data_IF_369391495524
#
_entry.id   IF_369391495524
#
_cell.length_a   1.000
_cell.length_b   1.000
_cell.length_c   1.000
_cell.angle_alpha   90.00
_cell.angle_beta   90.00
_cell.angle_gamma   90.00
#
_symmetry.space_group_name_H-M   'P 1'
#
loop_
_entity.id
_entity.type
_entity.pdbx_description
1 polymer ?
#
# COMPACT_ATOMS: atom_id res chain seq x y z
N UNK A 1 -30.82 25.77 11.32
CA UNK A 1 -31.42 24.86 11.79
C UNK A 1 -30.46 23.68 11.49
N UNK A 2 -29.83 23.17 12.46
CA UNK A 2 -28.43 22.58 12.13
C UNK A 2 -29.08 21.44 12.06
N UNK A 3 -29.10 20.09 10.97
CA UNK A 3 -29.16 19.35 10.27
C UNK A 3 -28.54 18.19 11.14
N UNK A 4 -29.15 17.14 12.51
CA UNK A 4 -29.32 16.44 13.29
C UNK A 4 -29.17 14.91 11.98
N UNK A 5 -28.38 14.39 11.38
CA UNK A 5 -27.64 13.32 11.10
C UNK A 5 -28.04 12.15 11.78
N UNK A 6 -29.36 11.46 11.67
CA UNK A 6 -29.54 10.49 12.56
C UNK A 6 -29.17 9.17 11.60
N UNK A 7 -28.59 8.17 11.96
CA UNK A 7 -28.56 6.85 10.83
C UNK A 7 -29.59 6.03 11.82
N UNK A 8 -30.57 5.83 11.89
CA UNK A 8 -31.52 4.70 12.59
C UNK A 8 -31.24 3.38 12.30
N UNK A 9 -31.17 2.61 13.09
CA UNK A 9 -30.43 1.13 12.64
C UNK A 9 -29.77 0.63 11.39
N UNK A 10 -28.58 1.34 10.89
CA UNK A 10 -27.46 1.37 9.98
C UNK A 10 -26.94 -0.34 10.61
N UNK A 11 -26.52 -0.83 8.88
CA UNK A 11 -25.53 -1.96 9.84
C UNK A 11 -24.08 -1.25 10.23
N UNK A 12 -23.25 -2.04 10.72
CA UNK A 12 -22.19 -1.70 11.29
C UNK A 12 -21.24 -2.91 11.07
N UNK A 13 -20.38 -2.56 10.37
CA UNK A 13 -18.96 -3.53 9.73
C UNK A 13 -17.97 -3.74 10.88
N UNK A 14 -17.63 -3.96 11.83
CA UNK A 14 -16.48 -4.67 12.60
C UNK A 14 -15.48 -4.58 11.99
N UNK A 15 -14.30 -4.15 12.59
CA UNK A 15 -12.88 -4.73 11.94
C UNK A 15 -12.13 -6.18 11.42
N UNK A 16 -13.26 -7.24 12.89
CA UNK A 16 -13.22 -8.53 11.96
C UNK A 16 -14.08 -8.81 10.89
N UNK A 17 -14.64 -8.08 10.46
CA UNK A 17 -15.49 -8.09 9.61
C UNK A 17 -17.39 -9.13 9.68
N UNK A 18 -17.23 -8.51 11.03
CA UNK A 18 -18.65 -9.43 11.54
C UNK A 18 -19.84 -7.93 11.64
N UNK A 19 -21.06 -8.51 10.82
CA UNK A 19 -22.08 -7.29 10.48
C UNK A 19 -22.74 -7.19 12.12
N UNK A 20 -23.23 -6.10 12.41
CA UNK A 20 -24.10 -5.88 13.71
C UNK A 20 -25.16 -4.69 13.64
N UNK A 21 -26.06 -4.90 13.78
CA UNK A 21 -27.48 -3.75 14.28
C UNK A 21 -26.20 -2.45 14.69
N UNK A 22 -26.70 -1.24 14.09
CA UNK A 22 -26.28 0.18 15.36
C UNK A 22 -27.07 0.70 15.47
N UNK A 23 -27.44 1.66 17.09
CA UNK A 23 -28.22 2.53 16.81
C UNK A 23 -27.50 3.85 16.94
N UNK A 24 -26.89 5.04 16.12
CA UNK A 24 -25.69 6.02 15.82
C UNK A 24 -26.44 7.21 15.49
N UNK A 25 -26.52 8.42 16.65
CA UNK A 25 -26.71 9.58 15.94
C UNK A 25 -25.77 10.55 16.40
N UNK A 26 -25.54 11.14 15.51
CA UNK A 26 -24.30 11.98 15.25
C UNK A 26 -24.99 13.46 14.72
N UNK A 27 -24.44 14.46 15.44
CA UNK A 27 -24.92 15.83 15.15
C UNK A 27 -23.50 16.82 15.95
N UNK A 28 -23.42 17.89 14.67
CA UNK A 28 -22.56 18.69 15.44
C UNK A 28 -21.15 18.19 15.33
N UNK A 29 -20.34 17.94 14.89
CA UNK A 29 -19.42 17.08 14.62
C UNK A 29 -18.87 16.09 15.87
N UNK A 30 -20.25 15.86 16.47
CA UNK A 30 -20.48 14.83 17.96
C UNK A 30 -21.23 13.74 17.92
N UNK A 31 -20.93 12.69 17.76
CA UNK A 31 -21.87 11.42 18.60
C UNK A 31 -22.23 11.77 19.96
N UNK A 32 -24.29 11.78 19.65
CA UNK A 32 -24.62 11.83 20.78
C UNK A 32 -25.13 10.79 21.50
N UNK A 33 -25.30 9.70 20.24
CA UNK A 33 -25.55 7.60 20.66
C UNK A 33 -24.58 7.28 19.73
N UNK A 34 -24.16 5.80 20.43
CA UNK A 34 -23.47 5.09 19.82
C UNK A 34 -23.53 3.48 20.22
N UNK A 35 -25.07 3.25 19.96
CA UNK A 35 -24.96 1.57 20.61
C UNK A 35 -25.02 0.87 19.67
N UNK A 36 -24.35 -0.45 19.44
CA UNK A 36 -23.72 -1.56 18.93
C UNK A 36 -24.40 -2.68 19.83
N UNK A 37 -25.58 -3.07 18.89
CA UNK A 37 -26.60 -4.14 18.99
C UNK A 37 -25.94 -5.85 18.56
N UNK A 38 -26.45 -6.87 18.67
CA UNK A 38 -26.26 -8.05 19.01
C UNK A 38 -26.31 -8.17 17.26
N UNK A 39 -25.24 -8.98 16.57
CA UNK A 39 -25.18 -9.18 15.33
C UNK A 39 -26.14 -9.32 14.08
N UNK A 40 -26.84 -9.02 12.82
CA UNK A 40 -27.56 -8.62 12.46
C UNK A 40 -27.34 -9.35 11.21
N UNK A 41 -28.54 -9.44 9.93
CA UNK A 41 -28.68 -9.68 9.08
C UNK A 41 -28.57 -8.22 7.89
N UNK A 42 -27.06 -8.59 7.58
CA UNK A 42 -27.08 -7.46 6.45
C UNK A 42 -27.97 -8.28 5.12
N UNK A 43 -28.72 -7.07 4.84
CA UNK A 43 -29.25 -6.72 3.93
C UNK A 43 -28.43 -5.80 2.68
N UNK A 44 -28.11 -7.14 1.59
CA UNK A 44 -27.17 -6.71 0.63
C UNK A 44 -27.39 -5.49 -0.09
N UNK A 45 -28.87 -4.38 0.31
CA UNK A 45 -28.69 -3.32 -0.43
C UNK A 45 -28.80 -2.36 0.65
N UNK A 46 -28.60 -2.70 1.85
CA UNK A 46 -28.91 -1.45 3.00
C UNK A 46 -27.08 -0.53 3.20
N UNK A 47 -27.53 0.59 3.64
CA UNK A 47 -26.52 1.52 3.90
C UNK A 47 -25.94 1.06 5.60
N UNK A 48 -24.27 0.96 5.86
CA UNK A 48 -23.98 0.72 6.80
C UNK A 48 -22.85 1.76 7.28
N UNK A 49 -21.98 1.58 8.32
CA UNK A 49 -20.83 2.02 9.27
C UNK A 49 -19.73 1.34 9.23
N UNK A 50 -18.76 1.78 9.28
CA UNK A 50 -17.74 1.36 9.19
C UNK A 50 -16.59 2.18 10.54
N UNK A 51 -16.30 1.41 11.55
CA UNK A 51 -15.50 2.12 12.47
C UNK A 51 -13.99 2.44 11.74
N UNK A 52 -13.61 2.80 10.85
CA UNK A 52 -12.71 3.21 9.92
C UNK A 52 -12.27 4.66 9.18
N UNK A 53 -11.58 4.71 8.09
CA UNK A 53 -11.01 4.99 6.74
C UNK A 53 -10.15 4.19 6.06
N UNK A 54 -10.74 4.23 4.63
CA UNK A 54 -9.78 3.54 4.19
C UNK A 54 -8.76 4.26 3.78
N UNK A 55 -7.38 3.51 3.51
CA UNK A 55 -5.96 3.90 3.80
C UNK A 55 -5.63 3.68 1.76
N UNK A 56 -4.48 4.97 1.78
CA UNK A 56 -3.67 5.13 0.80
C UNK A 56 -2.76 4.63 1.34
N UNK A 57 -1.96 3.46 1.05
CA UNK A 57 -1.59 2.73 1.59
C UNK A 57 0.28 3.22 1.23
N UNK A 58 -0.01 3.24 -0.60
CA UNK A 58 1.31 3.45 -1.24
C UNK A 58 0.69 4.18 -2.17
N UNK A 59 1.18 5.87 -1.99
CA UNK A 59 1.32 6.92 -3.07
C UNK A 59 2.30 7.66 -3.00
N UNK A 60 2.12 8.31 -4.00
CA UNK A 60 3.03 9.51 -4.13
C UNK A 60 2.93 10.76 -3.97
N UNK A 61 1.78 11.05 -4.28
CA UNK A 61 1.10 12.26 -4.21
C UNK A 61 0.12 12.58 -4.23
N UNK A 62 -0.73 13.67 -3.19
CA UNK A 62 -1.94 13.65 -3.52
C UNK A 62 -2.18 15.34 -3.55
N UNK A 63 -3.17 16.13 -4.23
CA UNK A 63 -3.42 17.00 -5.08
C UNK A 63 -1.89 17.64 -5.71
N UNK A 64 -1.42 18.68 -5.14
CA UNK A 64 -0.40 18.94 -6.02
C UNK A 64 1.27 19.01 -5.50
N UNK A 65 1.19 17.89 -4.41
CA UNK A 65 2.25 17.19 -3.72
C UNK A 65 2.97 16.56 -4.47
N UNK A 66 4.31 16.39 -4.72
CA UNK A 66 4.74 15.49 -5.04
C UNK A 66 5.54 14.95 -3.62
N UNK A 67 5.91 13.81 -2.87
CA UNK A 67 6.29 12.85 -1.61
C UNK A 67 7.46 13.59 -1.83
N UNK A 68 8.13 12.92 -2.71
CA UNK A 68 9.34 12.54 -2.80
C UNK A 68 10.46 14.10 -3.32
N UNK A 69 9.93 15.22 -2.97
CA UNK A 69 10.18 16.78 -3.25
C UNK A 69 9.92 17.02 -1.34
N UNK A 70 11.00 16.79 -1.39
CA UNK A 70 11.59 16.86 0.71
C UNK A 70 11.12 18.41 1.07
N UNK A 71 12.04 19.45 -0.14
CA UNK A 71 12.27 21.01 -0.25
C UNK A 71 10.75 21.40 -0.08
N UNK A 72 9.75 20.75 -0.81
CA UNK A 72 8.04 21.69 -0.98
C UNK A 72 6.86 20.36 0.00
N UNK A 73 7.68 19.62 0.82
CA UNK A 73 6.93 18.59 0.87
C UNK A 73 6.35 19.23 2.58
N UNK A 74 5.02 19.62 2.61
CA UNK A 74 4.18 19.69 3.55
C UNK A 74 3.01 19.13 3.89
N UNK A 75 3.41 18.26 5.17
CA UNK A 75 3.17 17.54 5.73
C UNK A 75 1.54 17.82 6.51
N UNK A 76 1.33 19.22 6.99
CA UNK A 76 0.09 19.35 7.41
C UNK A 76 -1.08 19.72 6.64
N UNK A 77 -0.86 20.45 5.47
CA UNK A 77 -1.90 20.39 4.13
C UNK A 77 -1.74 18.96 3.59
N UNK A 78 -1.06 17.66 3.38
CA UNK A 78 -1.13 16.78 2.89
C UNK A 78 -2.28 15.96 3.99
N UNK A 79 -2.25 15.84 5.11
CA UNK A 79 -3.33 15.80 6.07
C UNK A 79 -4.43 16.11 5.60
N UNK A 80 -4.40 17.58 5.95
CA UNK A 80 -5.76 18.45 5.50
C UNK A 80 -6.27 17.82 4.24
N UNK A 81 -5.54 17.27 2.98
CA UNK A 81 -5.86 17.06 2.03
C UNK A 81 -6.77 15.40 2.54
N UNK A 82 -6.06 14.03 3.02
CA UNK A 82 -6.22 12.67 3.42
C UNK A 82 -7.71 13.08 4.63
N UNK A 83 -7.79 14.59 5.36
CA UNK A 83 -8.75 14.92 5.90
C UNK A 83 -10.18 15.01 5.37
N UNK A 84 -9.70 15.71 4.18
CA UNK A 84 -10.82 16.11 2.96
C UNK A 84 -11.53 15.00 2.42
N UNK A 85 -10.73 14.08 2.25
CA UNK A 85 -11.06 12.77 1.19
C UNK A 85 -11.62 11.71 2.40
N UNK A 86 -11.58 11.97 3.26
CA UNK A 86 -11.88 11.51 4.32
C UNK A 86 -10.79 9.81 4.36
N UNK A 87 -9.61 9.73 4.41
CA UNK A 87 -8.64 8.86 3.87
C UNK A 87 -7.71 8.87 5.31
N UNK A 88 -6.59 7.94 5.34
CA UNK A 88 -5.88 7.12 6.52
C UNK A 88 -4.70 7.72 5.24
N UNK A 89 -3.81 7.59 5.17
CA UNK A 89 -2.46 7.86 4.10
C UNK A 89 -0.92 7.77 4.99
N UNK A 90 -0.08 6.70 3.55
CA UNK A 90 1.23 6.53 4.11
C UNK A 90 1.58 6.73 2.49
N UNK A 91 2.14 8.26 2.92
CA UNK A 91 3.25 8.59 1.78
C UNK A 91 4.28 7.81 1.67
N UNK A 92 4.52 7.82 0.30
CA UNK A 92 6.21 6.87 -0.46
C UNK A 92 7.03 7.90 -0.73
N UNK A 93 8.01 7.68 -0.46
CA UNK A 93 8.58 8.55 -1.37
C UNK A 93 9.98 7.68 -1.73
N UNK A 94 10.57 8.36 -3.13
CA UNK A 94 11.40 7.91 -3.75
C UNK A 94 12.59 9.08 -2.78
N UNK A 95 13.44 8.45 -2.36
CA UNK A 95 14.64 9.07 -1.30
C UNK A 95 16.40 9.32 -2.55
N UNK A 96 16.37 10.75 -2.99
CA UNK A 96 17.69 10.70 -3.57
C UNK A 96 18.93 10.53 -2.45
N UNK A 97 20.20 9.96 -2.80
CA UNK A 97 21.37 9.83 -2.23
C UNK A 97 21.29 11.14 -1.26
N UNK A 98 21.31 12.11 -1.93
CA UNK A 98 22.12 13.56 -1.06
C UNK A 98 20.80 14.14 -0.36
N UNK A 99 19.83 13.43 -0.01
CA UNK A 99 18.50 13.92 0.94
C UNK A 99 18.66 13.06 2.23
N UNK A 100 19.20 12.55 2.30
CA UNK A 100 19.06 10.81 3.67
C UNK A 100 19.25 12.05 4.79
N UNK A 101 19.88 13.06 4.67
CA UNK A 101 20.22 13.82 6.36
C UNK A 101 18.47 14.43 6.48
N UNK A 102 18.73 15.11 5.21
CA UNK A 102 17.17 15.80 5.21
C UNK A 102 15.89 15.27 5.47
N UNK A 103 15.78 13.79 4.35
CA UNK A 103 14.88 13.12 5.20
C UNK A 103 14.98 11.90 6.97
N UNK A 104 15.99 12.18 7.30
CA UNK A 104 16.43 11.40 8.51
C UNK A 104 15.45 12.97 10.12
N UNK A 105 16.04 14.28 9.31
CA UNK A 105 15.77 15.10 9.97
C UNK A 105 14.18 15.70 9.77
N UNK A 106 13.63 14.74 8.74
CA UNK A 106 12.05 15.42 8.29
C UNK A 106 11.56 14.21 9.43
N UNK A 107 11.96 12.79 9.35
CA UNK A 107 11.62 11.67 10.06
C UNK A 107 11.48 12.25 11.98
N UNK A 108 12.30 12.76 12.32
CA UNK A 108 12.10 13.44 13.68
C UNK A 108 11.43 14.14 13.87
N UNK A 109 11.32 15.42 13.30
CA UNK A 109 10.27 16.26 13.24
C UNK A 109 8.33 15.81 12.83
N UNK A 110 8.32 14.88 12.18
CA UNK A 110 7.24 14.37 11.68
C UNK A 110 6.97 13.58 13.05
N UNK A 111 7.62 12.66 13.83
CA UNK A 111 7.26 12.44 15.01
C UNK A 111 7.12 13.14 16.12
N UNK A 112 7.64 14.32 16.47
CA UNK A 112 7.97 15.09 17.31
C UNK A 112 6.17 16.05 17.07
N UNK A 113 5.61 15.75 15.95
CA UNK A 113 4.20 16.51 15.39
C UNK A 113 3.32 15.59 15.52
N UNK A 114 3.54 14.17 15.48
CA UNK A 114 2.42 12.86 15.87
C UNK A 114 2.28 12.70 16.98
N UNK A 115 3.32 13.13 18.06
CA UNK A 115 3.20 12.67 19.33
C UNK A 115 2.72 14.29 19.86
N UNK A 116 2.18 15.22 19.35
CA UNK A 116 1.68 16.69 19.81
C UNK A 116 -0.06 16.11 19.25
N UNK A 117 -0.17 15.38 19.08
CA UNK A 117 -1.82 15.47 18.11
C UNK A 117 -1.85 15.53 16.80
N UNK A 118 -1.06 16.26 16.06
CA UNK A 118 -0.73 16.52 14.39
C UNK A 118 -0.68 15.00 13.70
N UNK A 119 -1.70 15.46 12.67
CA UNK A 119 -0.92 14.79 11.09
C UNK A 119 -1.93 13.15 11.49
N UNK A 120 -2.83 13.88 12.12
CA UNK A 120 -3.87 12.10 12.28
C UNK A 120 -4.36 11.19 11.34
N UNK A 121 -4.24 11.94 10.23
CA UNK A 121 -4.63 11.00 9.04
C UNK A 121 -3.58 10.47 8.00
N UNK A 122 -2.13 10.60 8.61
CA UNK A 122 -0.64 10.33 7.80
C UNK A 122 -0.59 9.02 9.22
N UNK A 123 -0.73 8.34 8.61
CA UNK A 123 -0.13 6.95 9.83
C UNK A 123 1.26 6.69 10.03
N UNK A 124 2.31 6.93 8.82
CA UNK A 124 3.87 7.00 8.66
C UNK A 124 4.33 7.23 7.60
N UNK A 125 5.95 6.90 7.36
CA UNK A 125 5.87 7.10 5.72
C UNK A 125 6.74 6.15 5.87
N UNK A 126 6.89 5.86 4.05
CA UNK A 126 7.68 4.54 3.66
C UNK A 126 8.30 4.97 2.53
N UNK A 127 9.07 4.31 2.21
CA UNK A 127 10.24 4.38 0.94
C UNK A 127 10.63 3.32 0.15
N UNK A 128 10.06 4.27 -1.24
CA UNK A 128 10.30 3.18 -2.40
C UNK A 128 11.65 3.18 -2.86
N UNK A 129 12.55 2.23 -2.70
CA UNK A 129 13.63 2.36 -2.42
C UNK A 129 14.62 2.17 -1.51
N UNK A 130 16.08 2.67 -1.47
CA UNK A 130 16.23 3.14 -2.59
C UNK A 130 17.54 1.64 -3.18
N UNK A 131 16.75 0.80 -2.70
CA UNK A 131 18.09 -0.76 -3.47
C UNK A 131 16.78 -1.26 -4.52
N UNK A 132 16.91 -0.85 -5.68
CA UNK A 132 16.03 -1.36 -6.92
C UNK A 132 16.99 -2.24 -7.62
N UNK A 133 16.53 -3.14 -7.91
CA UNK A 133 16.98 -3.78 -9.31
C UNK A 133 16.61 -3.59 -10.52
N UNK A 134 15.96 -2.42 -10.60
CA UNK A 134 14.60 -2.49 -11.61
C UNK A 134 14.78 -0.74 -11.85
N UNK A 135 14.96 -0.08 -13.14
CA UNK A 135 14.37 1.18 -13.28
C UNK A 135 13.22 1.76 -14.26
N UNK A 136 12.26 0.46 -13.69
CA UNK A 136 11.04 1.02 -14.94
C UNK A 136 10.39 1.29 -14.21
N UNK A 137 10.03 2.56 -14.18
CA UNK A 137 8.60 3.45 -13.74
C UNK A 137 9.56 4.46 -12.45
N UNK A 138 10.79 3.60 -12.02
CA UNK A 138 11.32 4.72 -11.02
C UNK A 138 12.11 6.22 -11.08
N UNK A 139 12.26 6.92 -10.00
CA UNK A 139 12.83 8.13 -10.61
C UNK A 139 14.55 7.31 -10.32
N UNK A 140 15.23 7.65 -11.41
CA UNK A 140 16.80 7.39 -11.39
C UNK A 140 17.73 7.55 -9.99
N UNK A 141 17.54 9.14 -9.78
CA UNK A 141 17.50 9.46 -8.46
C UNK A 141 17.54 8.92 -7.02
N UNK A 142 16.36 8.22 -7.08
CA UNK A 142 15.71 7.26 -5.48
C UNK A 142 16.32 5.87 -5.62
N UNK A 143 17.35 5.68 -6.74
CA UNK A 143 17.87 4.27 -7.16
C UNK A 143 19.56 4.41 -6.90
N UNK A 144 19.94 3.91 -5.37
CA UNK A 144 21.15 3.64 -5.22
C UNK A 144 21.33 2.66 -4.01
N UNK A 145 22.84 2.15 -4.32
CA UNK A 145 23.14 0.79 -3.30
C UNK A 145 23.58 1.99 -1.74
N UNK A 146 22.82 1.75 -0.87
CA UNK A 146 23.41 2.84 0.30
C UNK A 146 24.56 1.46 1.35
N UNK A 147 25.45 1.99 1.79
CA UNK A 147 26.68 1.92 2.49
C UNK A 147 26.00 0.91 3.84
N UNK A 148 26.63 0.55 4.57
CA UNK A 148 25.94 -0.10 5.95
C UNK A 148 25.45 1.52 7.23
N UNK A 149 25.97 2.25 7.16
CA UNK A 149 26.14 3.46 8.07
C UNK A 149 24.37 4.61 7.42
N UNK A 150 24.44 4.29 6.05
CA UNK A 150 23.42 4.88 5.66
C UNK A 150 22.00 3.93 5.59
N UNK A 151 22.28 2.56 5.88
CA UNK A 151 21.44 1.54 5.95
C UNK A 151 20.93 1.94 7.45
N UNK A 152 21.57 1.86 8.46
CA UNK A 152 21.46 2.33 10.17
C UNK A 152 20.78 3.37 9.94
N UNK A 153 21.09 4.98 9.27
CA UNK A 153 19.95 6.03 9.19
C UNK A 153 18.93 5.58 8.91
N UNK A 154 18.87 5.02 7.59
CA UNK A 154 17.50 4.50 7.37
C UNK A 154 16.44 3.98 8.07
N UNK A 155 17.17 2.61 8.94
CA UNK A 155 15.82 1.66 9.68
C UNK A 155 16.38 2.81 11.07
N UNK A 156 16.79 3.64 11.22
CA UNK A 156 16.45 4.57 12.85
C UNK A 156 15.56 5.53 12.46
N UNK A 157 15.03 5.62 11.46
CA UNK A 157 13.62 6.62 10.83
C UNK A 157 12.42 5.26 11.29
N UNK A 158 12.65 4.56 11.61
CA UNK A 158 11.54 3.54 12.39
C UNK A 158 11.59 3.61 13.96
N UNK A 159 12.07 4.32 14.78
CA UNK A 159 11.73 4.75 15.67
C UNK A 159 10.23 6.38 15.42
N UNK A 160 10.65 6.99 14.27
CA UNK A 160 10.32 7.84 13.95
C UNK A 160 9.04 7.77 12.91
N UNK A 161 8.66 6.73 12.22
CA UNK A 161 7.43 6.14 11.95
C UNK A 161 7.47 6.62 10.39
N UNK A 162 8.82 5.36 10.08
CA UNK A 162 9.01 4.94 8.93
C UNK A 162 8.62 3.33 8.98
N UNK A 163 7.57 3.51 7.94
CA UNK A 163 6.50 1.85 8.25
C UNK A 163 7.65 0.88 7.05
N UNK A 164 7.47 0.72 6.47
CA UNK A 164 8.76 0.06 5.23
C UNK A 164 9.19 0.86 4.25
N UNK A 165 10.04 -0.20 3.83
CA UNK A 165 11.18 0.46 2.95
C UNK A 165 11.02 -0.85 1.34
N UNK A 166 10.68 -0.36 0.65
CA UNK A 166 10.64 -1.32 -1.12
C UNK A 166 11.87 -1.86 -1.01
N UNK A 167 12.66 -2.69 -1.32
CA UNK A 167 14.13 -3.62 -1.68
C UNK A 167 13.65 -4.49 -2.70
N UNK A 168 14.68 -4.51 -3.90
CA UNK A 168 15.10 -5.86 -4.18
C UNK A 168 15.98 -6.87 -4.02
N UNK A 169 15.75 -7.92 -3.46
CA UNK A 169 16.70 -8.97 -2.91
C UNK A 169 17.56 -9.49 -4.32
N UNK A 170 17.36 -8.85 -5.51
CA UNK A 170 18.09 -9.38 -6.56
C UNK A 170 19.01 -8.10 -6.83
N UNK A 171 18.86 -7.02 -6.28
CA UNK A 171 19.68 -5.86 -6.99
C UNK A 171 21.21 -6.00 -6.37
N UNK A 172 21.81 -6.86 -5.84
CA UNK A 172 23.31 -7.02 -5.91
C UNK A 172 23.35 -8.16 -6.13
N UNK A 173 23.00 -8.75 -7.27
CA UNK A 173 23.36 -9.56 -8.04
C UNK A 173 24.24 -9.74 -8.96
N UNK A 174 24.74 -10.56 -9.29
CA UNK A 174 25.99 -10.30 -10.90
C UNK A 174 25.47 -9.40 -11.63
N UNK A 175 23.50 -9.85 -12.04
CA UNK A 175 22.96 -9.31 -13.32
C UNK A 175 22.28 -8.05 -13.04
N UNK A 176 22.25 -7.51 -11.61
CA UNK A 176 22.20 -6.32 -11.16
C UNK A 176 22.81 -4.92 -11.82
N UNK A 177 22.02 -3.76 -12.65
CA UNK A 177 22.75 -2.59 -13.20
C UNK A 177 23.27 -2.26 -11.94
N UNK A 178 22.74 -2.53 -10.75
CA UNK A 178 23.69 -1.81 -9.06
C UNK A 178 24.82 -1.92 -9.15
N UNK A 179 24.81 -3.86 -9.34
CA UNK A 179 26.53 -4.35 -9.32
C UNK A 179 27.74 -3.59 -9.12
N UNK A 180 27.39 -2.80 -10.09
CA UNK A 180 28.93 -1.94 -10.40
C UNK A 180 28.76 -0.93 -9.79
N UNK A 181 28.22 -0.65 -9.07
CA UNK A 181 28.36 0.42 -7.53
C UNK A 181 28.57 -0.76 -5.97
N UNK A 182 28.01 -1.57 -6.71
CA UNK A 182 28.29 -2.18 -4.72
C UNK A 182 30.07 -2.87 -4.75
N UNK A 183 30.22 -2.48 -3.65
CA UNK A 183 31.87 -2.80 -3.39
C UNK A 183 31.49 -3.96 -1.70
N UNK A 184 33.24 -3.81 -1.56
CA UNK A 184 33.22 -5.01 -0.38
C UNK A 184 32.86 -4.86 0.91
N UNK A 185 32.65 -3.24 1.26
CA UNK A 185 31.73 -2.34 2.05
C UNK A 185 30.48 -2.07 2.11
N UNK A 186 30.16 -2.38 1.02
CA UNK A 186 28.35 -3.05 1.16
C UNK A 186 27.78 -4.11 2.13
N UNK A 187 26.84 -3.76 2.68
CA UNK A 187 26.28 -4.81 3.73
C UNK A 187 25.47 -6.11 2.87
N UNK A 188 25.11 -7.40 3.52
CA UNK A 188 24.78 -8.49 2.91
C UNK A 188 23.23 -8.00 2.83
N UNK A 189 22.45 -8.98 1.88
CA UNK A 189 21.13 -9.04 2.02
C UNK A 189 20.36 -9.26 3.40
N UNK A 190 20.82 -10.57 3.73
CA UNK A 190 20.40 -10.30 5.37
C UNK A 190 20.81 -9.65 6.02
N UNK A 191 21.85 -8.98 6.36
CA UNK A 191 22.55 -7.91 6.77
C UNK A 191 21.31 -6.84 7.29
N UNK A 192 20.98 -5.93 5.88
CA UNK A 192 20.22 -5.34 5.32
C UNK A 192 18.92 -5.37 6.31
N UNK A 193 18.13 -7.03 5.60
CA UNK A 193 16.96 -7.50 6.72
C UNK A 193 16.80 -7.19 7.99
N UNK A 194 18.36 -8.23 8.61
CA UNK A 194 18.01 -8.00 10.13
C UNK A 194 17.58 -6.50 10.83
N UNK A 195 18.60 -5.52 10.19
CA UNK A 195 18.68 -4.61 10.99
C UNK A 195 17.22 -3.32 10.55
N UNK A 196 16.87 -3.13 9.35
CA UNK A 196 15.29 -2.80 9.01
C UNK A 196 14.90 -3.67 9.84
N UNK A 197 14.08 -4.60 10.61
CA UNK A 197 13.54 -5.73 11.03
C UNK A 197 13.44 -4.81 12.48
N UNK A 198 14.89 -5.13 13.25
CA UNK A 198 15.47 -4.55 14.48
C UNK A 198 14.61 -3.27 14.30
N UNK A 199 14.85 -2.59 13.65
CA UNK A 199 14.20 -1.13 13.93
C UNK A 199 12.69 -1.12 13.18
N UNK A 200 12.35 -2.20 13.43
CA UNK A 200 10.96 -1.87 13.27
C UNK A 200 10.38 -1.63 11.84
N UNK A 201 11.27 -1.22 10.72
CA UNK A 201 11.10 -1.04 9.45
C UNK A 201 10.62 -2.41 8.79
N UNK A 202 9.90 -2.80 8.05
CA UNK A 202 9.24 -3.93 7.35
C UNK A 202 10.48 -4.10 5.65
N UNK A 203 10.55 -4.65 5.32
CA UNK A 203 11.45 -4.78 3.88
C UNK A 203 9.79 -5.20 3.43
N UNK A 204 9.66 -4.34 2.18
CA UNK A 204 8.63 -4.81 1.34
C UNK A 204 9.61 -4.57 -0.51
N UNK A 205 9.04 -6.36 -1.07
CA UNK A 205 9.34 -6.39 -1.68
C UNK A 205 8.96 -5.82 -3.36
N UNK A 206 9.84 -5.78 -4.10
CA UNK A 206 9.48 -5.28 -5.30
C UNK A 206 11.00 -4.49 -6.23
N UNK A 207 10.53 -4.54 -7.70
CA UNK A 207 11.37 -4.28 -8.65
C UNK A 207 12.41 -4.44 -8.57
N UNK A 208 12.00 -5.92 -9.27
CA UNK A 208 13.07 -7.38 -9.58
C UNK A 208 13.50 -6.85 -11.13
N UNK A 209 14.62 -7.45 -11.16
CA UNK A 209 15.17 -7.50 -12.54
C UNK A 209 14.49 -8.54 -13.18
N UNK A 210 14.71 -8.62 -14.70
CA UNK A 210 13.77 -9.57 -15.34
C UNK A 210 14.41 -10.81 -15.83
N UNK A 211 15.92 -10.67 -15.90
CA UNK A 211 16.48 -12.00 -15.10
C UNK A 211 16.74 -12.44 -14.54
N UNK A 212 17.41 -13.99 -14.53
CA UNK A 212 17.19 -15.17 -13.43
C UNK A 212 16.25 -15.07 -12.32
N UNK A 213 14.80 -14.99 -13.05
CA UNK A 213 13.60 -15.37 -11.67
C UNK A 213 13.59 -16.29 -10.61
N UNK A 214 14.36 -17.60 -10.96
CA UNK A 214 14.87 -18.59 -10.02
C UNK A 214 15.46 -17.76 -9.05
N UNK A 215 16.62 -17.34 -8.99
CA UNK A 215 17.71 -16.45 -8.10
C UNK A 215 16.58 -15.54 -7.43
N UNK A 216 16.09 -14.76 -7.85
CA UNK A 216 15.40 -13.88 -7.79
C UNK A 216 14.35 -14.91 -6.93
N UNK A 217 13.66 -16.29 -6.81
CA UNK A 217 12.85 -16.77 -6.24
C UNK A 217 13.20 -17.14 -4.66
N UNK A 218 14.81 -17.95 -5.13
CA UNK A 218 15.49 -18.14 -4.14
C UNK A 218 15.69 -16.57 -3.09
N UNK A 219 16.38 -15.24 -3.35
CA UNK A 219 16.44 -14.09 -2.87
C UNK A 219 15.60 -13.83 -1.49
N UNK A 220 14.08 -14.05 -2.45
CA UNK A 220 12.54 -13.78 -1.93
C UNK A 220 12.80 -14.76 -0.79
N UNK A 221 12.75 -15.85 -0.82
CA UNK A 221 12.39 -16.82 0.62
C UNK A 221 13.67 -16.41 1.47
N UNK A 222 14.51 -16.13 1.42
CA UNK A 222 15.90 -15.83 1.91
C UNK A 222 15.32 -14.26 3.03
N UNK A 223 14.70 -13.01 1.96
CA UNK A 223 14.46 -12.25 2.98
C UNK A 223 13.33 -12.90 3.96
N UNK A 224 12.28 -13.41 3.37
CA UNK A 224 11.62 -13.52 4.54
C UNK A 224 11.49 -14.80 5.42
N UNK A 225 12.32 -15.57 5.49
CA UNK A 225 13.31 -16.51 6.43
C UNK A 225 14.13 -15.67 7.57
N UNK A 226 14.90 -14.63 6.91
CA UNK A 226 15.58 -13.45 8.00
C UNK A 226 14.54 -12.89 9.04
N UNK A 227 13.57 -11.84 7.55
CA UNK A 227 12.39 -11.36 8.68
C UNK A 227 11.58 -12.17 9.52
N UNK A 228 11.49 -12.95 9.28
CA UNK A 228 10.59 -14.18 10.80
C UNK A 228 10.98 -14.19 11.89
N UNK A 229 12.79 -14.74 11.66
CA UNK A 229 13.50 -14.69 12.33
C UNK A 229 14.03 -13.83 13.62
N UNK A 230 13.79 -12.48 13.05
CA UNK A 230 14.45 -11.28 13.32
C UNK A 230 13.53 -10.36 14.13
N UNK A 231 12.23 -10.34 13.07
CA UNK A 231 11.14 -9.53 13.51
C UNK A 231 10.42 -9.57 14.84
N UNK A 232 9.91 -8.27 15.38
CA UNK A 232 9.10 -8.33 16.43
C UNK A 232 8.03 -8.97 16.00
N UNK A 233 7.46 -8.96 14.80
CA UNK A 233 6.27 -9.38 13.77
C UNK A 233 6.43 -10.64 13.47
N UNK A 234 5.42 -11.59 13.35
CA UNK A 234 5.03 -13.12 12.90
C UNK A 234 4.52 -13.50 11.91
N UNK A 235 4.72 -14.41 10.78
CA UNK A 235 3.67 -14.36 9.41
C UNK A 235 3.45 -13.36 8.73
N UNK A 236 2.59 -13.35 8.31
CA UNK A 236 2.25 -11.73 7.23
C UNK A 236 2.48 -10.73 7.53
N UNK A 237 2.67 -10.55 8.63
CA UNK A 237 3.42 -9.20 9.05
C UNK A 237 4.82 -8.50 9.08
N UNK A 238 5.56 -9.48 8.77
CA UNK A 238 7.17 -9.27 9.40
C UNK A 238 7.39 -8.71 7.76
N UNK A 239 6.85 -9.08 6.76
CA UNK A 239 7.22 -8.90 5.19
C UNK A 239 6.00 -8.37 4.46
N UNK A 240 6.47 -7.83 3.30
CA UNK A 240 5.60 -7.07 2.62
C UNK A 240 6.07 -7.21 0.91
N UNK A 241 4.59 -7.21 0.10
CA UNK A 241 5.31 -6.96 -1.16
C UNK A 241 5.11 -5.14 -1.87
N UNK A 242 5.66 -4.59 -2.85
CA UNK A 242 5.44 -3.77 -3.15
C UNK A 242 4.13 -4.39 -4.39
N UNK A 243 3.89 -3.64 -5.64
CA UNK A 243 3.10 -3.81 -6.37
C UNK A 243 3.13 -5.36 -7.32
N UNK A 244 2.25 -6.16 -6.72
CA UNK A 244 2.00 -7.23 -7.44
C UNK A 244 2.08 -7.45 -8.79
N UNK A 245 2.93 -7.90 -9.73
CA UNK A 245 3.00 -7.55 -11.27
C UNK A 245 3.52 -6.51 -11.88
N UNK A 246 3.86 -5.67 -10.60
CA UNK A 246 4.47 -4.35 -11.74
C UNK A 246 5.86 -4.74 -11.73
N UNK A 247 6.78 -4.15 -12.67
CA UNK A 247 8.26 -4.64 -12.33
C UNK A 247 8.96 -5.75 -12.16
N UNK A 248 8.30 -6.81 -12.32
CA UNK A 248 8.74 -8.14 -12.32
C UNK A 248 8.96 -8.89 -13.29
N UNK A 249 9.19 -10.03 -13.36
CA UNK A 249 9.21 -10.83 -14.65
C UNK A 249 7.80 -11.59 -14.61
N UNK A 250 6.94 -11.22 -15.30
CA UNK A 250 5.66 -11.89 -15.21
C UNK A 250 5.42 -12.95 -16.59
N UNK A 251 4.78 -13.57 -16.89
CA UNK A 251 4.43 -14.24 -17.87
C UNK A 251 3.31 -13.68 -19.33
N UNK A 252 2.55 -12.47 -18.39
CA UNK A 252 1.74 -11.53 -19.21
C UNK A 252 2.58 -10.17 -19.09
N UNK A 253 1.67 -9.35 -20.09
CA UNK A 253 1.96 -7.58 -20.00
C UNK A 253 0.79 -7.43 -19.27
N UNK A 254 0.89 -6.43 -18.27
CA UNK A 254 -0.86 -5.42 -18.37
C UNK A 254 -0.62 -4.13 -18.73
N UNK A 255 0.43 -3.44 -19.00
CA UNK A 255 0.49 -2.01 -19.16
C UNK A 255 0.38 -2.20 -20.59
N UNK A 256 -0.45 -0.78 -20.98
CA UNK A 256 -0.18 -0.52 -22.56
C UNK A 256 -0.16 1.14 -22.56
N UNK A 257 0.69 1.39 -23.78
CA UNK A 257 0.91 3.09 -23.94
C UNK A 257 -0.20 3.20 -25.36
N UNK A 258 -0.91 2.23 -26.55
CA UNK A 258 -0.69 2.38 -27.47
C UNK A 258 -2.28 1.48 -27.16
N UNK A 259 -2.96 1.72 -28.66
CA UNK A 259 -4.54 0.87 -28.75
C UNK A 259 -4.03 -0.31 -29.05
N UNK A 260 -2.89 -0.57 -30.24
CA UNK A 260 -2.33 -1.79 -30.00
C UNK A 260 -1.63 -2.84 -29.27
N UNK A 261 -1.34 -2.40 -28.22
CA UNK A 261 -0.88 -2.81 -27.01
C UNK A 261 -2.06 -3.09 -26.11
N UNK A 262 -2.70 -2.86 -25.99
CA UNK A 262 -4.11 -3.26 -25.41
C UNK A 262 -4.65 -3.99 -25.47
N UNK A 263 -4.92 -3.86 -27.05
CA UNK A 263 -5.50 -5.07 -28.15
C UNK A 263 -4.49 -6.64 -27.46
N UNK A 264 -3.16 -6.76 -27.33
CA UNK A 264 -2.31 -7.53 -27.35
C UNK A 264 -2.32 -8.26 -25.97
N UNK A 265 -2.46 -6.84 -24.90
CA UNK A 265 -2.94 -7.21 -23.43
C UNK A 265 -4.16 -8.28 -23.10
N UNK A 266 -4.94 -7.76 -24.03
CA UNK A 266 -6.47 -8.16 -24.02
C UNK A 266 -6.43 -9.52 -24.41
N UNK A 267 -5.72 -10.07 -25.18
CA UNK A 267 -5.09 -11.27 -26.53
C UNK A 267 -4.34 -12.60 -25.35
N UNK A 268 -3.48 -11.59 -24.60
CA UNK A 268 -2.39 -12.39 -23.77
C UNK A 268 -3.14 -12.75 -22.19
N UNK A 269 -4.28 -11.89 -21.58
CA UNK A 269 -5.27 -12.69 -20.88
C UNK A 269 -5.92 -13.45 -20.92
N UNK A 270 -6.08 -13.95 -22.34
CA UNK A 270 -7.25 -14.58 -22.73
C UNK A 270 -6.07 -16.31 -22.58
N UNK A 271 -4.49 -16.14 -23.13
CA UNK A 271 -3.82 -17.15 -22.75
C UNK A 271 -3.82 -17.24 -21.76
N UNK A 272 -3.54 -16.43 -20.70
CA UNK A 272 -3.18 -16.35 -19.03
C UNK A 272 -4.33 -17.70 -18.19
N UNK A 273 -5.28 -18.06 -19.19
CA UNK A 273 -5.81 -19.22 -19.08
C UNK A 273 -6.05 -19.14 -17.41
N UNK A 274 -6.80 -17.74 -16.64
CA UNK A 274 -7.48 -17.95 -15.39
C UNK A 274 -8.45 -18.65 -14.65
N UNK A 275 -8.60 -19.71 -15.28
CA UNK A 275 -9.35 -20.43 -14.98
C UNK A 275 -8.74 -21.94 -14.75
N UNK A 276 -7.28 -22.22 -15.05
CA UNK A 276 -6.24 -22.74 -14.57
C UNK A 276 -5.25 -22.27 -13.40
N UNK A 277 -5.36 -21.48 -13.08
CA UNK A 277 -4.83 -20.80 -11.89
C UNK A 277 -5.16 -21.57 -10.47
N UNK A 278 -4.34 -22.53 -9.63
CA UNK A 278 -4.08 -22.28 -8.21
C UNK A 278 -2.98 -22.49 -7.75
N UNK A 279 -2.94 -22.47 -6.66
CA UNK A 279 -1.94 -22.09 -5.45
C UNK A 279 -0.51 -23.19 -6.06
N UNK A 280 -0.60 -24.58 -6.54
CA UNK A 280 0.08 -25.68 -6.65
C UNK A 280 1.11 -25.54 -8.35
N UNK A 281 0.18 -24.62 -8.94
CA UNK A 281 0.56 -24.48 -10.34
C UNK A 281 1.19 -22.97 -10.54
N UNK A 282 1.10 -21.70 -9.60
CA UNK A 282 0.63 -20.51 -10.43
C UNK A 282 2.27 -20.16 -10.78
N UNK A 283 3.11 -20.96 -10.39
CA UNK A 283 4.54 -20.27 -10.92
C UNK A 283 4.79 -20.31 -12.52
N UNK A 284 3.97 -21.45 -12.89
CA UNK A 284 4.61 -21.57 -14.42
C UNK A 284 3.22 -21.19 -15.27
N UNK A 285 2.58 -20.33 -14.80
CA UNK A 285 1.19 -19.66 -15.52
C UNK A 285 1.36 -18.18 -14.79
N UNK A 286 1.97 -17.70 -14.18
CA UNK A 286 2.15 -16.31 -13.44
C UNK A 286 3.47 -15.55 -13.65
N UNK A 287 4.44 -16.56 -13.93
CA UNK A 287 5.85 -16.19 -13.75
C UNK A 287 6.73 -16.81 -12.56
N UNK A 288 7.63 -16.97 -12.49
CA UNK A 288 8.50 -17.75 -11.04
C UNK A 288 8.58 -16.68 -10.00
N UNK A 289 8.50 -15.57 -9.89
CA UNK A 289 8.68 -14.55 -9.03
C UNK A 289 7.37 -13.63 -8.79
N UNK A 290 6.25 -13.39 -9.45
CA UNK A 290 4.69 -13.16 -8.74
C UNK A 290 3.89 -14.81 -8.21
N UNK A 291 4.31 -15.32 -8.84
CA UNK A 291 3.85 -17.45 -7.89
C UNK A 291 4.11 -17.39 -6.93
N UNK A 292 5.90 -17.05 -6.18
CA UNK A 292 6.47 -17.62 -5.38
C UNK A 292 5.88 -16.20 -4.36
N UNK A 293 5.71 -15.18 -4.55
CA UNK A 293 4.97 -14.37 -3.87
C UNK A 293 3.52 -14.58 -3.25
N UNK A 294 2.70 -14.85 -4.42
CA UNK A 294 1.56 -15.57 -4.23
C UNK A 294 1.44 -16.84 -2.96
N UNK A 295 2.06 -17.68 -3.31
CA UNK A 295 2.33 -18.87 -2.19
C UNK A 295 3.25 -18.71 -1.22
N UNK A 296 4.10 -17.65 -0.71
CA UNK A 296 4.05 -17.25 0.35
C UNK A 296 3.25 -16.02 0.92
N UNK A 297 2.67 -15.24 0.41
CA UNK A 297 1.13 -14.50 1.22
C UNK A 297 0.13 -15.61 1.60
N UNK A 298 -0.16 -16.81 0.42
CA UNK A 298 -1.34 -17.51 0.92
C UNK A 298 -0.96 -18.67 1.81
N UNK A 299 0.30 -19.32 2.46
CA UNK A 299 1.41 -19.58 3.74
C UNK A 299 0.99 -18.57 4.53
N UNK A 300 0.62 -17.39 4.37
CA UNK A 300 0.63 -16.26 5.57
C UNK A 300 2.07 -16.05 5.72
N UNK A 301 3.12 -15.87 5.15
CA UNK A 301 4.47 -15.62 5.65
C UNK A 301 4.97 -14.24 5.24
N UNK A 302 4.21 -13.49 4.14
CA UNK A 302 4.18 -12.17 3.84
C UNK A 302 2.56 -11.47 3.07
N UNK A 303 2.44 -10.15 3.28
CA UNK A 303 1.34 -9.51 2.83
C UNK A 303 1.53 -9.04 1.23
N UNK A 304 0.72 -9.53 0.20
CA UNK A 304 0.80 -8.69 -0.98
C UNK A 304 0.10 -7.25 -0.89
N UNK A 305 0.91 -6.47 -1.65
CA UNK A 305 0.11 -4.99 -2.32
C UNK A 305 -0.30 -5.22 -3.80
N UNK A 306 -0.78 -4.52 -4.13
CA UNK A 306 -1.79 -4.88 -5.41
C UNK A 306 -2.61 -3.84 -5.85
N UNK A 307 -2.76 -3.77 -6.94
CA UNK A 307 -3.33 -2.15 -7.53
C UNK A 307 -5.04 -2.71 -8.17
N UNK A 308 -5.83 -1.70 -8.12
CA UNK A 308 -7.26 -2.74 -8.14
C UNK A 308 -7.67 -1.50 -9.45
N UNK A 309 -7.34 -0.82 -10.07
CA UNK A 309 -7.35 0.20 -10.82
C UNK A 309 -7.59 -0.38 -12.31
N UNK A 310 -7.68 -1.54 -13.17
CA UNK A 310 -7.39 -1.68 -14.17
C UNK A 310 -6.59 -1.68 -15.07
N UNK A 311 -5.53 -1.00 -14.97
CA UNK A 311 -4.64 -0.42 -15.94
C UNK A 311 -3.27 -1.30 -15.22
N UNK A 312 -2.79 -1.03 -14.01
CA UNK A 312 -1.51 -1.57 -13.47
C UNK A 312 -2.02 -3.08 -13.76
N UNK A 313 -2.92 -3.66 -13.03
CA UNK A 313 -3.61 -5.14 -13.11
C UNK A 313 -4.78 -5.01 -13.59
N UNK A 314 -5.22 -5.95 -14.31
CA UNK A 314 -6.24 -6.47 -14.80
C UNK A 314 -7.04 -7.13 -13.78
N UNK A 315 -8.34 -6.19 -14.03
CA UNK A 315 -9.44 -6.71 -12.79
C UNK A 315 -9.70 -8.39 -12.51
N UNK A 316 -10.07 -9.23 -13.61
CA UNK A 316 -10.04 -10.35 -13.48
C UNK A 316 -9.36 -11.19 -13.29
N UNK A 317 -7.42 -10.77 -13.21
CA UNK A 317 -6.64 -10.77 -12.92
C UNK A 317 -6.27 -10.97 -10.96
N UNK A 318 -6.40 -9.54 -10.55
CA UNK A 318 -6.55 -9.15 -8.94
C UNK A 318 -7.90 -10.37 -8.34
N UNK A 319 -8.91 -10.16 -9.45
CA UNK A 319 -9.87 -11.23 -8.84
C UNK A 319 -9.39 -12.62 -8.33
N UNK A 320 -9.01 -13.24 -9.66
CA UNK A 320 -8.62 -14.04 -9.37
C UNK A 320 -7.19 -14.63 -8.18
N UNK A 321 -6.45 -13.67 -8.21
CA UNK A 321 -5.00 -13.54 -7.02
C UNK A 321 -6.23 -13.61 -5.54
N UNK A 322 -7.44 -12.84 -5.53
CA UNK A 322 -7.68 -12.37 -4.51
C UNK A 322 -8.81 -14.07 -4.26
N UNK A 323 -8.81 -14.68 -4.90
CA UNK A 323 -9.09 -16.10 -4.49
C UNK A 323 -8.60 -17.36 -4.31
N UNK A 324 -8.02 -16.82 -3.95
CA UNK A 324 -5.75 -17.91 -4.30
C UNK A 324 -5.64 -17.57 -3.13
N UNK A 325 -5.37 -16.40 -3.07
CA UNK A 325 -4.47 -15.93 -1.46
C UNK A 325 -5.77 -15.20 -0.48
N UNK A 326 -6.64 -15.06 -0.62
CA UNK A 326 -7.60 -14.22 0.27
C UNK A 326 -6.91 -12.76 0.60
N UNK A 327 -8.25 -12.48 0.98
CA UNK A 327 -8.55 -10.90 1.32
C UNK A 327 -7.64 -10.20 2.22
N UNK A 328 -7.62 -11.35 3.53
CA UNK A 328 -6.68 -10.67 4.39
C UNK A 328 -5.19 -10.75 4.45
N UNK A 329 -4.15 -11.48 3.18
CA UNK A 329 -2.90 -11.33 2.66
C UNK A 329 -3.30 -10.26 1.67
N UNK A 330 -3.67 -9.72 1.61
CA UNK A 330 -4.09 -8.22 0.02
C UNK A 330 -4.13 -6.98 1.16
N UNK A 331 -3.14 -6.38 0.50
CA UNK A 331 -3.75 -4.57 0.57
C UNK A 331 -3.76 -4.50 -0.69
N UNK A 332 -5.19 -3.64 -1.17
CA UNK A 332 -5.20 -2.69 -2.52
C UNK A 332 -4.47 -1.13 -2.08
N UNK A 333 -3.67 -1.04 -3.13
CA UNK A 333 -3.05 -0.08 -2.84
C UNK A 333 -3.12 0.78 -4.74
N UNK A 334 -3.05 2.23 -4.85
CA UNK A 334 -3.94 2.74 -5.66
C UNK A 334 -2.06 3.19 -6.41
N UNK A 335 -0.93 3.43 -5.86
CA UNK A 335 0.36 3.78 -6.28
C UNK A 335 0.26 5.41 -6.86
N UNK A 336 -0.84 5.86 -6.20
CA UNK A 336 -1.41 7.22 -6.84
C UNK A 336 -0.43 8.80 -6.97
N UNK A 337 0.18 9.24 -7.95
CA UNK A 337 0.30 10.10 -7.54
C UNK A 337 -1.16 11.61 -8.56
N UNK A 338 -1.13 12.47 -8.06
CA UNK A 338 -1.81 13.76 -9.07
C UNK A 338 -1.19 14.70 -9.48
N UNK A 339 0.15 15.03 -9.32
CA UNK A 339 1.02 15.61 -9.89
C UNK A 339 1.34 15.29 -11.38
N UNK A 340 2.03 16.42 -12.10
CA UNK A 340 2.53 15.59 -13.88
C UNK A 340 4.20 15.24 -13.66
N UNK A 341 4.47 15.27 -12.42
CA UNK A 341 6.14 15.06 -11.39
C UNK A 341 6.56 14.66 -10.64
N UNK A 342 7.59 13.68 -10.26
CA UNK A 342 7.50 12.55 -9.55
C UNK A 342 9.07 12.57 -9.05
N UNK A 343 9.83 13.03 -7.95
CA UNK A 343 10.96 13.17 -7.73
C UNK A 343 11.75 14.01 -8.83
N UNK A 344 11.16 14.88 -9.60
CA UNK A 344 11.75 16.13 -10.26
C UNK A 344 12.04 15.29 -11.51
N UNK A 345 10.97 14.08 -11.88
CA UNK A 345 10.79 13.59 -13.01
C UNK A 345 9.54 14.18 -13.75
N UNK A 346 9.03 14.06 -14.86
CA UNK A 346 8.73 14.68 -15.64
C UNK A 346 7.35 13.94 -15.77
N UNK A 347 6.08 13.82 -16.05
CA UNK A 347 4.97 12.01 -16.16
C UNK A 347 4.19 12.88 -16.83
N UNK A 348 3.77 11.42 -18.22
CA UNK A 348 3.48 12.21 -19.27
C UNK A 348 1.92 10.97 -19.24
N UNK A 349 0.66 11.58 -19.40
CA UNK A 349 -0.38 10.82 -19.56
C UNK A 349 -0.61 10.67 -20.90
N UNK A 350 -1.54 9.04 -21.07
CA UNK A 350 -1.83 8.68 -22.33
C UNK A 350 -3.52 8.95 -22.60
N UNK A 351 -3.97 8.99 -23.19
CA UNK A 351 -5.46 9.22 -23.34
C UNK A 351 -6.01 8.21 -23.36
N UNK A 352 -7.21 8.03 -22.61
CA UNK A 352 -8.04 6.97 -22.31
C UNK A 352 -7.10 5.68 -20.88
N UNK A 353 -6.30 6.57 -20.87
CA UNK A 353 -5.06 5.21 -19.79
C UNK A 353 -5.28 6.20 -18.51
N UNK A 354 -5.24 5.50 -17.11
CA UNK A 354 -5.54 6.20 -15.76
C UNK A 354 -3.94 6.02 -15.45
N UNK A 355 -3.17 5.69 -16.17
CA UNK A 355 -1.55 5.63 -15.51
C UNK A 355 -0.94 6.75 -16.16
N UNK A 356 0.18 7.31 -15.07
CA UNK A 356 1.32 8.07 -15.54
C UNK A 356 2.74 7.31 -16.10
N UNK A 357 3.37 8.02 -17.37
CA UNK A 357 4.47 7.45 -17.39
C UNK A 357 5.41 8.34 -17.72
N UNK A 358 6.54 8.02 -17.41
CA UNK A 358 8.07 8.50 -17.68
C UNK A 358 8.07 8.44 -19.27
N UNK A 359 9.30 9.23 -19.32
CA UNK A 359 9.66 9.99 -20.75
C UNK A 359 10.03 8.52 -21.41
N UNK A 360 10.61 7.58 -20.96
CA UNK A 360 11.21 6.56 -21.48
C UNK A 360 9.90 5.31 -21.87
N UNK A 361 9.15 5.86 -21.64
CA UNK A 361 7.57 4.62 -21.70
C UNK A 361 7.22 3.70 -20.63
N UNK A 362 7.93 3.78 -19.17
CA UNK A 362 7.71 3.07 -18.53
C UNK A 362 6.49 3.80 -17.48
N UNK A 363 5.34 2.66 -16.70
CA UNK A 363 4.50 3.41 -16.12
C UNK A 363 5.14 3.60 -14.93
N UNK A 364 4.71 4.63 -13.97
CA UNK A 364 5.54 5.45 -13.23
C UNK A 364 4.58 5.73 -11.97
N UNK A 365 3.45 5.61 -12.52
CA UNK A 365 2.46 5.49 -11.20
C UNK A 365 0.98 5.44 -11.44
N UNK A 366 -0.28 5.24 -10.66
CA UNK A 366 -1.90 5.37 -10.87
C UNK A 366 -2.03 6.66 -10.84
N UNK A 367 -3.46 6.83 -11.20
CA UNK A 367 -4.20 8.02 -10.44
C UNK A 367 -5.63 8.32 -10.18
N UNK A 368 -5.61 6.89 -9.82
CA UNK A 368 -7.11 6.54 -9.21
C UNK A 368 -7.19 6.68 -7.76
N UNK A 369 -8.02 7.43 -6.98
CA UNK A 369 -7.94 7.02 -5.45
C UNK A 369 -8.95 5.72 -5.08
N UNK A 370 -8.57 5.54 -3.88
CA UNK A 370 -9.11 4.19 -2.84
C UNK A 370 -10.02 4.10 -3.46
N UNK A 371 -11.02 4.85 -3.60
CA UNK A 371 -12.51 5.09 -3.53
C UNK A 371 -13.10 4.64 -5.04
N UNK A 372 -12.17 5.15 -5.74
CA UNK A 372 -12.32 4.16 -7.08
C UNK A 372 -11.77 2.45 -6.97
N UNK A 373 -10.72 2.55 -6.41
CA UNK A 373 -10.28 0.79 -6.11
C UNK A 373 -11.40 0.07 -5.48
N UNK A 374 -12.23 0.84 -4.57
CA UNK A 374 -12.89 0.17 -3.45
C UNK A 374 -14.56 0.18 -4.47
N UNK A 375 -14.81 0.56 -5.37
CA UNK A 375 -15.19 0.22 -6.33
C UNK A 375 -15.21 -0.85 -7.20
N UNK A 376 -14.07 -0.78 -7.86
CA UNK A 376 -13.92 -1.67 -8.69
C UNK A 376 -13.80 -3.31 -8.16
N UNK A 377 -13.18 -3.31 -7.06
CA UNK A 377 -13.65 -4.49 -6.02
C UNK A 377 -14.94 -4.96 -5.81
N UNK A 378 -16.08 -4.09 -5.90
CA UNK A 378 -17.23 -4.20 -5.82
C UNK A 378 -17.53 -5.02 -7.22
N UNK A 379 -17.25 -4.36 -8.02
CA UNK A 379 -17.74 -4.64 -8.94
C UNK A 379 -17.03 -6.05 -9.88
N UNK A 380 -15.64 -6.55 -9.76
CA UNK A 380 -15.88 -7.83 -9.60
C UNK A 380 -16.02 -8.84 -9.01
N UNK A 381 -17.58 -8.56 -8.00
CA UNK A 381 -17.88 -9.34 -7.44
C UNK A 381 -17.38 -9.61 -5.46
N UNK A 382 -16.48 -9.14 -5.01
CA UNK A 382 -16.46 -9.49 -4.04
C UNK A 382 -17.61 -8.43 -2.90
N UNK A 383 -17.68 -8.97 -1.93
CA UNK A 383 -18.63 -8.00 -0.69
C UNK A 383 -18.13 -6.97 0.04
N UNK A 384 -18.59 -6.15 0.87
CA UNK A 384 -18.12 -5.23 1.55
C UNK A 384 -16.71 -5.68 2.91
N UNK A 385 -17.06 -7.08 2.89
CA UNK A 385 -15.56 -7.87 4.51
C UNK A 385 -14.47 -7.49 3.91
N UNK A 386 -14.81 -8.07 2.09
CA UNK A 386 -13.30 -8.05 1.38
C UNK A 386 -12.85 -6.70 0.86
N UNK A 387 -13.68 -5.87 0.26
CA UNK A 387 -13.48 -4.86 -0.30
C UNK A 387 -12.30 -4.19 1.66
N UNK A 388 -13.40 -3.86 2.57
CA UNK A 388 -12.95 -3.08 3.76
C UNK A 388 -11.30 -3.92 4.18
N UNK A 389 -11.46 -5.44 4.37
CA UNK A 389 -10.14 -6.10 4.35
C UNK A 389 -8.86 -5.02 3.91
N UNK A 390 -9.20 -5.03 2.26
CA UNK A 390 -8.45 -5.09 1.44
C UNK A 390 -7.56 -3.52 1.67
N UNK A 391 -9.04 -3.03 1.79
CA UNK A 391 -8.87 -0.98 1.88
C UNK A 391 -8.59 -0.52 2.96
N UNK A 392 -8.57 -1.07 4.42
CA UNK A 392 -8.79 -0.76 5.83
C UNK A 392 -7.73 -1.17 6.52
N UNK A 393 -8.92 -2.42 7.05
CA UNK A 393 -8.14 -3.30 8.37
C UNK A 393 -6.94 -3.90 7.93
N UNK A 394 -6.13 -4.45 6.77
CA UNK A 394 -5.03 -5.33 6.55
C UNK A 394 -3.92 -4.00 6.16
N UNK A 395 -4.47 -2.83 5.64
CA UNK A 395 -3.01 -1.95 6.17
C UNK A 395 -3.03 -1.34 7.09
N UNK A 396 -4.15 -1.21 8.09
CA UNK A 396 -4.04 -0.55 9.32
C UNK A 396 -3.43 -1.41 10.11
N UNK A 397 -3.25 -2.84 10.37
CA UNK A 397 -2.49 -4.07 10.61
C UNK A 397 -1.03 -3.64 10.22
N UNK A 398 -0.73 -3.17 9.03
CA UNK A 398 0.48 -3.27 8.25
C UNK A 398 1.31 -2.17 8.90
N UNK A 399 0.60 -1.11 9.20
CA UNK A 399 0.90 -0.42 10.16
C UNK A 399 1.20 -0.13 12.06
N UNK A 400 0.54 -0.97 12.40
CA UNK A 400 0.40 -1.47 13.47
C UNK A 400 -0.58 -0.23 14.08
N UNK A 401 -1.41 -0.01 13.19
CA UNK A 401 -2.37 1.25 13.85
C UNK A 401 -3.73 0.44 14.24
N UNK A 402 -3.89 -0.89 13.99
CA UNK A 402 -5.31 -1.30 13.99
C UNK A 402 -6.03 -1.63 15.35
N UNK A 403 -4.80 -1.70 16.20
CA UNK A 403 -5.28 -1.81 17.61
C UNK A 403 -5.06 -0.31 18.79
N UNK A 404 -4.83 0.56 18.13
CA UNK A 404 -4.52 1.65 18.32
C UNK A 404 -6.38 2.48 17.61
N UNK A 405 -6.67 2.00 16.88
CA UNK A 405 -7.75 2.33 16.33
C UNK A 405 -8.91 1.62 17.48
N UNK A 406 -8.71 0.78 17.39
CA UNK A 406 -9.89 -0.46 18.33
C UNK A 406 -10.00 0.09 19.75
N UNK A 407 -8.92 0.83 20.47
CA UNK A 407 -8.87 1.41 21.35
C UNK A 407 -8.99 3.25 21.61
N UNK A 408 -9.28 3.60 20.76
CA UNK A 408 -10.01 4.84 20.31
C UNK A 408 -11.19 4.88 21.06
N UNK A 409 -11.90 6.10 22.21
CA UNK A 409 -12.86 6.01 22.56
C UNK A 409 -14.12 6.52 21.76
N UNK A 410 -13.30 7.22 20.86
CA UNK A 410 -14.26 7.81 19.30
C UNK A 410 -13.27 7.66 18.25
N UNK A 411 -13.81 6.61 17.24
CA UNK A 411 -13.12 6.56 16.11
C UNK A 411 -13.87 7.12 14.75
N UNK A 412 -12.78 7.24 13.69
CA UNK A 412 -13.35 7.85 12.66
C UNK A 412 -14.33 6.78 12.24
N UNK A 413 -15.41 7.46 11.06
CA UNK A 413 -16.39 6.64 10.63
C UNK A 413 -16.26 6.77 9.34
N UNK A 414 -16.43 5.82 8.35
CA UNK A 414 -16.95 5.61 7.25
C UNK A 414 -18.71 5.47 7.19
N UNK A 415 -19.36 6.04 6.02
CA UNK A 415 -20.98 5.93 6.00
C UNK A 415 -20.76 5.21 4.46
N UNK A 416 -21.19 4.20 4.33
CA UNK A 416 -21.60 3.86 3.09
C UNK A 416 -23.56 3.68 3.00
N UNK A 417 -23.57 3.89 1.66
CA UNK A 417 -24.98 4.18 1.54
C UNK A 417 -25.82 3.38 0.29
N UNK A 418 -26.60 3.02 0.26
CA UNK A 418 -27.44 2.11 -0.51
C UNK A 418 -27.14 2.06 -1.61
N UNK A 419 -26.28 3.09 -2.23
CA UNK A 419 -25.30 3.28 -3.87
C UNK A 419 -24.03 3.09 -3.86
N UNK A 420 -23.77 2.54 -2.53
CA UNK A 420 -22.01 2.20 -2.60
C UNK A 420 -21.14 3.54 -2.56
N UNK A 421 -22.11 4.55 -2.43
CA UNK A 421 -21.35 5.85 -2.06
C UNK A 421 -20.47 6.01 -0.38
N UNK A 422 -19.33 6.40 -0.65
CA UNK A 422 -18.75 6.78 1.08
C UNK A 422 -19.47 8.20 1.13
N UNK A 423 -19.13 8.07 2.53
CA UNK A 423 -19.30 9.81 3.27
C UNK A 423 -18.35 9.26 4.38
N UNK A 424 -17.81 10.31 5.14
CA UNK A 424 -16.80 10.06 6.23
C UNK A 424 -16.91 10.76 7.10
N UNK A 425 -16.63 11.10 8.45
CA UNK A 425 -17.24 11.31 9.66
C UNK A 425 -16.00 11.58 10.14
N UNK A 426 -15.31 12.99 10.44
CA UNK A 426 -14.35 13.26 11.55
C UNK A 426 -14.81 12.68 13.22
N UNK A 427 -13.95 11.72 13.75
CA UNK A 427 -14.03 11.58 15.45
C UNK A 427 -13.58 12.90 15.82
N UNK A 428 -14.61 13.80 16.79
CA UNK A 428 -14.26 14.68 17.83
C UNK A 428 -12.37 14.41 17.97
N UNK A 429 -11.73 15.54 18.22
CA UNK A 429 -10.58 15.41 18.65
C UNK A 429 -10.54 14.49 19.99
N UNK A 430 -10.04 13.59 20.22
CA UNK A 430 -9.96 12.88 21.28
C UNK A 430 -9.02 14.07 21.60
N UNK A 431 -8.68 13.91 23.16
CA UNK A 431 -7.37 14.50 24.14
C UNK A 431 -6.70 13.30 23.74
N UNK A 432 -6.06 13.10 22.97
CA UNK A 432 -4.56 12.17 22.99
C UNK A 432 -4.37 12.15 24.59
N UNK A 433 -4.83 11.29 25.33
CA UNK A 433 -3.96 10.60 26.41
C UNK A 433 -2.71 9.89 25.54
N UNK A 434 -1.69 10.34 24.97
CA UNK A 434 -0.59 9.82 25.40
C UNK A 434 -0.14 8.88 26.05
N UNK A 435 0.07 8.03 25.94
CA UNK A 435 1.01 7.39 26.93
C UNK A 435 2.53 6.85 26.69
#
# INVERSE_FOLDING_TARGET
MQSSTSFNSPAYLETNGVMKIADITYSDNEWLNFDIGGEGIFKKSGSYLVPSLPVEFHCHGIGHYDFSNLDQLDIEKINTLAEIEGIFCVPSIFLPHNQLDQFAAFMKEFHTQKRKGRYRNILGISLEGPLLASFAGTPEKGNWAPLKEEWEKIASCGEYGLIYTVLSPDAMTENSYLKKYITEEHPSLEWIVDTLVEAGVKPALGHFQKAYPEETSELIMKVIDTAQKRSNYTGSDAVLTDHLFNDMPNNFKHTWRTPQERVHRLEGLKDARLDKWNIDNINTLVGEVPGTLMRAAKEGLLTICMNFDSEHVDLEVARRVVELVGSKGIIAMTDRIDTDSMCGQSLEKIEGNNLWYQGKGYVAAGSYTIDRLMHNIRAIGFNEKVVWNMTSFVPLKACHFLNELENLSMKPFSFIDETKKRAHFKAPAPELILR
#
